data_IF_756599924676
#
_entry.id   IF_756599924676
#
_cell.length_a   1.000
_cell.length_b   1.000
_cell.length_c   1.000
_cell.angle_alpha   90.00
_cell.angle_beta   90.00
_cell.angle_gamma   90.00
#
_symmetry.space_group_name_H-M   'P 1'
#
loop_
_entity.id
_entity.type
_entity.pdbx_description
1 polymer ?
#
# COMPACT_ATOMS: atom_id res chain seq x y z
N UNK A 1 14.55 -3.46 -3.82
CA UNK A 1 14.18 -2.50 -2.75
C UNK A 1 15.12 -1.17 -3.94
N UNK A 2 14.47 -0.56 -4.61
CA UNK A 2 14.89 0.65 -5.09
C UNK A 2 14.38 1.96 -3.98
N UNK A 3 15.19 2.91 -3.18
CA UNK A 3 14.94 3.80 -2.72
C UNK A 3 14.10 4.73 -3.73
N UNK A 4 12.96 5.41 -3.63
CA UNK A 4 13.15 6.72 -4.46
C UNK A 4 14.00 7.44 -4.10
N UNK A 5 14.67 8.11 -4.51
CA UNK A 5 15.86 9.14 -4.85
C UNK A 5 15.49 10.44 -4.09
N UNK A 6 14.07 10.91 -3.74
CA UNK A 6 13.65 12.54 -3.72
C UNK A 6 12.77 12.23 -2.52
N UNK A 7 12.91 11.58 -2.00
CA UNK A 7 11.29 12.11 -0.71
C UNK A 7 12.56 12.24 0.34
N UNK A 8 11.93 13.05 1.14
CA UNK A 8 13.18 13.71 2.12
C UNK A 8 13.14 13.23 3.29
N UNK A 9 11.88 12.55 3.81
CA UNK A 9 11.81 10.99 4.57
C UNK A 9 12.15 9.79 4.06
N UNK A 10 12.22 8.72 4.80
CA UNK A 10 12.35 7.34 3.99
C UNK A 10 10.97 6.85 3.49
N UNK A 11 10.58 6.72 2.56
CA UNK A 11 9.35 6.12 1.67
C UNK A 11 9.64 4.69 1.41
N UNK A 12 8.62 4.20 1.99
CA UNK A 12 8.59 2.58 2.21
C UNK A 12 7.08 2.60 1.30
N UNK A 13 7.53 1.50 -0.15
CA UNK A 13 6.56 0.90 -0.27
C UNK A 13 6.14 -0.16 0.07
N UNK A 14 4.74 -0.33 1.21
CA UNK A 14 4.37 -1.73 1.75
C UNK A 14 3.45 -2.69 0.91
N UNK A 15 4.23 -3.51 0.98
CA UNK A 15 3.76 -5.06 -0.06
C UNK A 15 2.06 -5.05 1.28
N UNK A 16 1.00 -5.77 0.91
CA UNK A 16 0.02 -6.24 1.87
C UNK A 16 0.50 -6.84 3.10
N UNK A 17 1.18 -7.59 2.91
CA UNK A 17 1.79 -8.55 3.88
C UNK A 17 2.95 -7.77 4.90
N UNK A 18 3.59 -6.83 4.16
CA UNK A 18 4.08 -5.77 5.20
C UNK A 18 3.56 -5.06 6.11
N UNK A 19 2.15 -4.43 5.64
CA UNK A 19 0.85 -3.81 6.20
C UNK A 19 1.06 -4.47 7.53
N UNK A 20 0.05 -6.08 6.95
CA UNK A 20 -0.40 -6.47 8.02
C UNK A 20 0.49 -7.02 9.05
N UNK A 21 1.65 -7.37 9.21
CA UNK A 21 2.49 -7.59 9.85
C UNK A 21 3.06 -6.74 11.12
N UNK A 22 2.96 -5.24 10.15
CA UNK A 22 3.17 -4.12 11.10
C UNK A 22 1.99 -3.42 11.98
N UNK A 23 0.77 -3.99 11.65
CA UNK A 23 -0.49 -3.68 11.84
C UNK A 23 -0.71 -4.92 13.51
N UNK A 24 -0.12 -5.87 13.02
CA UNK A 24 -0.46 -7.45 14.55
C UNK A 24 1.21 -7.41 15.23
N UNK A 25 2.00 -6.29 14.95
CA UNK A 25 2.97 -6.24 15.59
C UNK A 25 2.73 -4.90 16.89
N UNK A 26 1.82 -4.31 16.10
CA UNK A 26 1.13 -3.39 17.24
C UNK A 26 -0.28 -3.18 17.65
N UNK A 27 -0.40 -4.43 17.77
CA UNK A 27 -1.73 -5.08 18.59
C UNK A 27 -2.86 -4.75 17.91
N UNK A 28 -3.04 -4.50 16.40
CA UNK A 28 -4.11 -4.66 15.72
C UNK A 28 -4.51 -6.10 15.38
N UNK A 29 -6.04 -6.01 15.80
CA UNK A 29 -6.47 -7.47 14.93
C UNK A 29 -7.21 -7.13 13.47
N UNK A 30 -6.59 -7.91 12.50
CA UNK A 30 -6.99 -7.71 10.97
C UNK A 30 -8.46 -8.46 11.12
N UNK A 31 -9.76 -7.36 10.04
CA UNK A 31 -10.70 -8.04 10.27
C UNK A 31 -10.88 -8.15 8.37
N UNK A 32 -10.70 -7.43 7.61
CA UNK A 32 -11.03 -7.95 6.20
C UNK A 32 -9.28 -7.57 5.29
N UNK A 33 -9.14 -7.83 4.38
CA UNK A 33 -8.09 -7.07 3.32
C UNK A 33 -8.76 -6.98 2.32
N UNK A 34 -8.57 -6.14 1.53
CA UNK A 34 -9.84 -5.83 0.27
C UNK A 34 -8.36 -5.09 -1.04
N UNK A 35 -8.41 -5.62 -2.02
CA UNK A 35 -7.65 -5.73 -3.09
C UNK A 35 -8.79 -5.31 -4.57
N UNK A 36 -8.03 -3.56 -5.34
CA UNK A 36 -8.80 -3.04 -5.83
C UNK A 36 -8.00 -2.55 -7.00
N UNK A 37 -7.89 -2.83 -8.09
CA UNK A 37 -7.71 -2.25 -9.52
C UNK A 37 -8.23 -1.34 -10.30
N UNK A 38 -7.64 -0.27 -10.67
CA UNK A 38 -8.46 1.02 -10.92
C UNK A 38 -7.27 1.19 -12.05
N UNK A 39 -8.00 1.54 -13.41
CA UNK A 39 -7.17 2.27 -14.49
C UNK A 39 -7.24 3.90 -14.44
N UNK A 40 -6.30 4.46 -14.04
CA UNK A 40 -6.24 5.65 -13.64
C UNK A 40 -4.79 6.52 -15.16
N UNK A 41 -5.59 7.49 -15.67
CA UNK A 41 -4.38 7.91 -16.56
C UNK A 41 -2.96 8.57 -15.37
N UNK A 42 -1.64 8.52 -15.86
CA UNK A 42 -0.55 8.29 -15.83
C UNK A 42 0.06 10.07 -16.20
N UNK A 43 0.94 10.59 -15.22
CA UNK A 43 1.61 11.97 -15.17
C UNK A 43 2.22 11.73 -17.00
N UNK A 44 2.24 10.69 -17.67
CA UNK A 44 2.52 10.69 -19.17
C UNK A 44 1.65 10.19 -20.02
N UNK A 45 0.52 10.54 -19.64
CA UNK A 45 -0.96 10.70 -20.36
C UNK A 45 -1.33 8.97 -20.54
N UNK A 46 -0.38 8.20 -20.00
CA UNK A 46 -0.69 6.87 -20.66
C UNK A 46 -2.07 6.08 -19.54
N UNK A 47 -2.60 5.38 -20.07
CA UNK A 47 -3.34 4.49 -18.85
C UNK A 47 -2.73 3.49 -18.24
N UNK A 48 -3.18 3.35 -17.28
CA UNK A 48 -2.38 2.37 -16.42
C UNK A 48 -3.26 1.66 -15.16
N UNK A 49 -2.96 0.68 -14.99
CA UNK A 49 -3.75 -0.38 -14.04
C UNK A 49 -3.44 -0.47 -12.89
N UNK A 50 -3.78 0.30 -11.71
CA UNK A 50 -2.78 0.95 -9.88
C UNK A 50 -3.49 -0.44 -9.48
N UNK A 51 -2.94 -1.26 -8.93
CA UNK A 51 -3.36 -1.78 -8.19
C UNK A 51 -3.19 -1.77 -6.26
N UNK A 52 -4.00 -1.54 -5.82
CA UNK A 52 -3.99 -1.03 -3.82
C UNK A 52 -4.34 -1.96 -2.97
N UNK A 53 -4.49 -1.49 -2.11
CA UNK A 53 -4.76 -2.52 -0.80
C UNK A 53 -5.61 -1.88 0.18
N UNK A 54 -7.06 -2.03 1.16
CA UNK A 54 -7.58 -1.56 2.16
C UNK A 54 -7.14 -2.68 3.33
N UNK A 55 -7.20 -2.26 3.92
CA UNK A 55 -6.95 -2.91 5.62
C UNK A 55 -7.72 -2.40 6.52
N UNK A 56 -9.19 -3.19 6.83
CA UNK A 56 -9.99 -2.75 7.84
C UNK A 56 -9.41 -3.36 9.14
N UNK A 57 -9.28 -2.87 10.46
CA UNK A 57 -8.31 -3.40 11.78
C UNK A 57 -9.47 -3.07 12.66
N UNK A 58 -9.38 -3.69 13.79
CA UNK A 58 -9.69 -3.68 15.13
C UNK A 58 -8.99 -3.23 16.03
N UNK A 59 -8.97 -2.14 17.00
CA UNK A 59 -7.95 -2.26 18.13
C UNK A 59 -8.55 -3.25 19.40
#
# INVERSE_FOLDING_TARGET
>A
MEKLPFTPFGFNLYSLKDAEDLLQKNHFKIIESISQTEQVSSKTNEMVNRTFFTVLVRR
#
